data_IF_919995189980
#
_entry.id   IF_919995189980
#
_cell.length_a   1.000
_cell.length_b   1.000
_cell.length_c   1.000
_cell.angle_alpha   90.00
_cell.angle_beta   90.00
_cell.angle_gamma   90.00
#
_symmetry.space_group_name_H-M   'P 1'
#
loop_
_entity.id
_entity.type
_entity.pdbx_description
1 polymer ?
#
# COMPACT_ATOMS: atom_id res chain seq x y z
N UNK A 1 15.84 -13.04 8.14
CA UNK A 1 16.91 -12.34 7.54
C UNK A 1 16.99 -11.51 8.62
N UNK A 2 16.30 -9.94 9.01
CA UNK A 2 16.72 -9.85 10.20
C UNK A 2 16.92 -10.38 11.78
N UNK A 3 15.98 -10.79 12.13
CA UNK A 3 16.03 -11.68 13.16
C UNK A 3 17.12 -12.04 13.41
N UNK A 4 17.79 -12.54 12.27
CA UNK A 4 19.01 -13.52 11.94
C UNK A 4 20.29 -12.49 11.97
N UNK A 5 20.66 -11.17 11.37
CA UNK A 5 21.27 -10.20 11.74
C UNK A 5 21.59 -9.98 13.29
N UNK A 6 20.34 -9.86 13.84
CA UNK A 6 20.32 -9.44 15.16
C UNK A 6 20.19 -10.96 16.45
N UNK A 7 20.75 -11.55 16.28
CA UNK A 7 21.10 -12.64 16.64
C UNK A 7 19.90 -13.57 17.28
N UNK A 8 18.73 -13.08 16.70
CA UNK A 8 17.79 -14.06 17.31
C UNK A 8 17.40 -15.19 16.84
N UNK A 9 18.16 -15.97 15.87
CA UNK A 9 18.60 -17.00 14.89
C UNK A 9 20.16 -17.38 14.94
N UNK A 10 20.29 -18.82 14.87
CA UNK A 10 21.86 -18.68 15.34
C UNK A 10 21.66 -19.74 13.38
N UNK A 11 23.06 -20.07 13.40
CA UNK A 11 22.73 -20.93 12.13
C UNK A 11 22.52 -22.27 11.77
N UNK A 12 22.62 -22.83 13.35
CA UNK A 12 22.10 -23.68 13.86
C UNK A 12 20.63 -23.59 13.60
N UNK A 13 19.68 -22.86 14.26
CA UNK A 13 18.42 -22.97 14.13
C UNK A 13 17.79 -22.64 12.27
N UNK A 14 18.60 -22.26 11.27
CA UNK A 14 18.41 -21.95 10.20
C UNK A 14 18.99 -23.40 9.40
N UNK A 15 19.29 -24.48 10.12
CA UNK A 15 19.89 -25.38 9.32
C UNK A 15 21.07 -25.45 8.71
N UNK A 16 22.09 -24.98 8.72
CA UNK A 16 22.81 -24.30 7.69
C UNK A 16 23.62 -23.32 7.17
N UNK A 17 21.95 -22.24 7.17
CA UNK A 17 21.75 -21.40 5.88
C UNK A 17 22.12 -19.99 6.80
N UNK A 18 22.85 -19.48 6.14
CA UNK A 18 23.28 -17.81 6.60
C UNK A 18 22.38 -16.70 5.89
N UNK A 19 21.29 -16.76 6.92
CA UNK A 19 20.25 -15.86 5.95
C UNK A 19 20.76 -14.39 6.21
N UNK A 20 22.00 -13.69 5.43
CA UNK A 20 22.00 -12.07 5.58
C UNK A 20 21.08 -11.89 4.41
N UNK A 21 21.25 -10.56 4.78
CA UNK A 21 20.70 -9.35 3.64
C UNK A 21 22.12 -9.53 2.19
N UNK A 22 21.58 -9.85 1.09
CA UNK A 22 22.42 -9.43 -0.10
C UNK A 22 22.56 -11.37 -0.19
N UNK A 23 22.26 -12.30 0.43
CA UNK A 23 22.66 -13.65 0.06
C UNK A 23 21.40 -13.78 -0.81
N UNK A 24 21.51 -14.34 -2.12
CA UNK A 24 20.43 -15.08 -3.09
C UNK A 24 20.49 -15.87 -2.70
N UNK A 25 21.38 -16.84 -2.15
CA UNK A 25 21.57 -18.22 -2.30
C UNK A 25 20.84 -18.77 -1.05
N UNK A 26 20.50 -18.49 -0.27
CA UNK A 26 20.27 -18.51 1.40
C UNK A 26 18.82 -18.33 0.99
N UNK A 27 18.69 -17.39 0.45
CA UNK A 27 16.78 -16.83 0.26
C UNK A 27 16.93 -18.19 -0.92
N UNK A 28 16.99 -18.11 -1.57
CA UNK A 28 16.35 -19.71 -2.50
C UNK A 28 15.82 -20.57 -1.70
N UNK A 29 17.56 -21.07 -1.33
CA UNK A 29 16.89 -21.94 0.01
C UNK A 29 15.75 -22.42 0.99
N UNK A 30 16.09 -20.95 1.60
CA UNK A 30 14.85 -20.70 2.90
C UNK A 30 13.18 -20.53 1.91
N UNK A 31 13.20 -20.55 0.46
CA UNK A 31 12.17 -20.23 0.22
C UNK A 31 11.40 -21.57 -0.11
N UNK A 32 12.61 -22.89 -0.81
CA UNK A 32 11.67 -24.65 -0.99
C UNK A 32 11.83 -25.13 0.64
N UNK A 33 12.62 -24.59 1.97
CA UNK A 33 12.07 -25.31 3.21
C UNK A 33 10.39 -24.49 3.41
N UNK A 34 10.08 -23.24 3.14
CA UNK A 34 9.02 -22.68 3.45
C UNK A 34 7.61 -23.26 2.97
N UNK A 35 7.82 -23.86 1.71
CA UNK A 35 7.11 -23.98 0.85
C UNK A 35 6.98 -25.88 1.18
N UNK A 36 8.23 -26.30 2.06
CA UNK A 36 7.88 -27.76 2.06
C UNK A 36 7.94 -27.75 3.75
N UNK A 37 7.66 -26.83 4.31
CA UNK A 37 7.61 -26.98 5.72
C UNK A 37 8.57 -27.49 6.20
N UNK A 38 9.87 -27.48 6.13
CA UNK A 38 10.85 -27.87 6.47
C UNK A 38 11.40 -27.17 7.82
N UNK A 39 12.51 -27.52 8.88
CA UNK A 39 12.88 -26.84 10.43
C UNK A 39 12.12 -25.37 10.47
N UNK A 40 12.90 -24.24 10.23
CA UNK A 40 12.37 -23.26 10.29
C UNK A 40 11.40 -22.47 9.24
N UNK A 41 11.41 -23.04 8.63
CA UNK A 41 10.62 -23.36 7.10
C UNK A 41 9.08 -23.11 7.54
N UNK A 42 8.83 -24.07 8.37
CA UNK A 42 7.30 -24.41 8.82
C UNK A 42 6.91 -22.93 9.82
N UNK A 43 7.76 -22.77 10.47
CA UNK A 43 7.66 -21.44 11.22
C UNK A 43 6.98 -20.14 10.35
N UNK A 44 7.91 -20.00 9.49
CA UNK A 44 7.93 -18.79 8.51
C UNK A 44 6.67 -18.93 7.35
N UNK A 45 6.34 -20.10 7.11
CA UNK A 45 5.32 -20.49 6.41
C UNK A 45 3.84 -19.88 6.93
N UNK A 46 4.05 -19.33 7.92
CA UNK A 46 2.27 -18.99 8.48
C UNK A 46 2.51 -17.49 8.60
N UNK A 47 3.36 -17.11 8.14
CA UNK A 47 3.18 -15.32 8.01
C UNK A 47 4.20 -14.73 9.22
N UNK A 48 4.87 -13.59 9.02
CA UNK A 48 5.91 -12.83 9.41
C UNK A 48 5.22 -12.66 10.97
N UNK A 49 3.87 -12.11 10.96
CA UNK A 49 2.81 -11.86 12.23
C UNK A 49 2.99 -12.83 13.48
N UNK A 50 2.67 -13.92 12.79
CA UNK A 50 2.48 -15.34 13.85
C UNK A 50 4.13 -15.77 13.70
N UNK A 51 4.74 -15.72 12.96
CA UNK A 51 6.38 -16.43 13.40
C UNK A 51 7.01 -15.23 14.31
N UNK A 52 6.61 -14.30 14.17
CA UNK A 52 7.18 -13.43 14.97
C UNK A 52 6.52 -13.58 16.47
N UNK A 53 5.38 -13.74 16.68
CA UNK A 53 4.64 -13.90 18.09
C UNK A 53 5.83 -15.24 18.86
N UNK A 54 5.82 -16.22 17.48
CA UNK A 54 6.49 -17.50 18.22
C UNK A 54 7.52 -16.94 18.89
N UNK A 55 8.65 -16.57 17.78
CA UNK A 55 9.90 -16.62 18.10
C UNK A 55 10.03 -15.82 18.93
N UNK A 56 9.05 -14.39 19.74
CA UNK A 56 9.63 -13.36 20.86
C UNK A 56 10.93 -12.80 20.49
N UNK A 57 11.22 -12.34 21.63
CA UNK A 57 12.94 -11.79 21.65
C UNK A 57 12.47 -10.11 21.18
N UNK A 58 11.37 -9.81 21.02
CA UNK A 58 11.28 -8.27 20.46
C UNK A 58 11.14 -8.34 18.62
N UNK A 59 10.84 -9.45 18.57
CA UNK A 59 10.81 -9.75 17.06
C UNK A 59 9.95 -8.78 15.96
N UNK A 60 8.53 -8.54 16.87
CA UNK A 60 7.78 -7.72 16.18
C UNK A 60 7.84 -6.61 15.92
N UNK A 61 9.25 -5.76 16.43
CA UNK A 61 9.58 -4.86 15.63
C UNK A 61 10.20 -4.57 14.23
N UNK A 62 10.68 -5.38 14.23
CA UNK A 62 11.12 -5.97 12.29
C UNK A 62 10.06 -6.27 11.69
N UNK A 63 8.92 -6.88 11.84
CA UNK A 63 7.78 -7.04 10.92
C UNK A 63 7.08 -5.31 10.70
N UNK A 64 6.36 -5.39 9.36
CA UNK A 64 5.93 -4.26 8.84
C UNK A 64 4.49 -4.99 8.49
N UNK A 65 3.26 -5.20 8.88
CA UNK A 65 1.87 -5.33 8.58
C UNK A 65 0.73 -4.36 8.88
N UNK A 66 -0.10 -5.06 8.15
CA UNK A 66 -0.96 -4.31 8.87
C UNK A 66 -2.35 -5.74 8.69
N UNK A 67 -3.18 -6.27 9.88
CA UNK A 67 -4.17 -6.89 10.29
C UNK A 67 -3.82 -8.27 10.03
N UNK A 68 -2.01 -8.56 10.24
CA UNK A 68 -1.68 -9.36 9.84
C UNK A 68 -0.86 -9.88 8.51
N UNK A 69 -1.48 -9.01 7.29
CA UNK A 69 -0.96 -8.94 5.99
C UNK A 69 0.43 -7.80 5.84
N UNK A 70 1.43 -8.68 5.42
CA UNK A 70 2.57 -8.06 5.21
C UNK A 70 2.27 -6.62 4.26
N UNK A 71 2.73 -5.59 3.95
CA UNK A 71 2.81 -4.09 3.50
C UNK A 71 3.81 -4.45 2.06
N UNK A 72 2.57 -4.09 1.00
CA UNK A 72 3.46 -3.83 -0.09
C UNK A 72 4.71 -3.47 -0.59
N UNK A 73 4.77 -3.23 -1.84
CA UNK A 73 6.69 -2.24 -2.05
C UNK A 73 6.33 -0.76 -2.27
N UNK A 74 5.26 0.01 -1.16
CA UNK A 74 5.18 1.08 -1.51
C UNK A 74 5.52 2.04 -0.07
N UNK A 75 6.10 2.84 0.19
CA UNK A 75 6.34 3.50 1.59
C UNK A 75 5.52 4.74 2.14
N UNK A 76 4.80 4.26 3.00
CA UNK A 76 3.49 5.29 3.61
C UNK A 76 3.83 6.37 3.80
N UNK A 77 4.89 6.27 4.18
CA UNK A 77 5.42 8.04 4.59
C UNK A 77 5.45 8.70 4.23
N UNK A 78 5.58 8.24 2.27
CA UNK A 78 5.38 9.16 1.44
C UNK A 78 4.20 9.48 0.42
N UNK A 79 3.71 8.38 0.87
CA UNK A 79 2.23 7.69 -0.02
C UNK A 79 1.20 8.07 1.09
N UNK A 80 0.78 9.54 1.46
CA UNK A 80 -0.21 8.88 2.59
C UNK A 80 -1.60 8.55 2.35
N UNK A 81 -2.01 8.92 1.18
CA UNK A 81 -3.25 7.89 0.48
C UNK A 81 -2.90 6.85 0.56
N UNK A 82 -1.91 6.16 0.63
CA UNK A 82 -1.44 4.73 0.35
C UNK A 82 -1.28 4.39 1.93
N UNK A 83 -1.30 4.78 3.18
CA UNK A 83 -1.18 4.93 4.68
C UNK A 83 -2.31 4.82 5.17
N UNK A 84 -3.33 5.59 4.92
CA UNK A 84 -4.90 5.41 5.29
C UNK A 84 -5.17 4.17 4.85
N UNK A 85 -5.14 4.14 3.47
CA UNK A 85 -5.89 2.67 2.77
C UNK A 85 -5.46 1.75 3.70
N UNK A 86 -3.93 1.27 3.44
CA UNK A 86 -3.50 -0.05 4.69
C UNK A 86 -4.33 0.05 5.72
N UNK A 87 -4.17 1.33 6.70
CA UNK A 87 -4.98 1.08 7.56
C UNK A 87 -6.44 1.03 7.82
N UNK A 88 -7.33 1.48 6.90
CA UNK A 88 -8.60 1.32 6.72
C UNK A 88 -9.09 -0.16 5.78
N UNK A 89 -8.38 -1.31 4.91
CA UNK A 89 -8.41 -2.13 3.90
C UNK A 89 -8.80 -3.19 5.17
N UNK A 90 -10.02 -4.05 4.36
CA UNK A 90 -10.57 -4.86 5.74
C UNK A 90 -9.74 -6.12 5.65
N UNK A 91 -9.04 -6.17 4.60
CA UNK A 91 -8.34 -7.38 5.09
C UNK A 91 -6.56 -7.16 5.60
N UNK A 92 -6.16 -6.09 5.49
CA UNK A 92 -5.15 -5.33 5.63
C UNK A 92 -3.98 -4.80 4.78
N UNK A 93 -3.10 -4.77 5.22
CA UNK A 93 -2.12 -3.55 3.42
C UNK A 93 -2.02 -4.25 2.37
N UNK A 94 -2.66 -3.69 1.79
CA UNK A 94 -2.92 -4.12 -0.40
C UNK A 94 -3.08 -2.64 -0.78
N UNK A 95 -2.36 -2.54 -2.03
CA UNK A 95 -2.32 -1.46 -3.05
C UNK A 95 -3.32 -0.89 -3.58
N UNK A 96 -3.97 -2.25 -4.27
CA UNK A 96 -4.75 -2.47 -5.04
C UNK A 96 -6.40 -1.73 -4.28
N UNK A 97 -6.46 -1.10 -3.18
CA UNK A 97 -7.44 -0.58 -2.49
C UNK A 97 -7.42 0.77 -2.84
N UNK A 98 -6.35 1.51 -3.16
CA UNK A 98 -6.60 3.30 -3.63
C UNK A 98 -5.14 3.18 -4.45
N UNK A 99 -6.08 4.73 -5.32
CA UNK A 99 -4.57 5.10 -5.76
C UNK A 99 -3.28 5.76 -5.15
N UNK A 100 -1.99 4.10 -5.51
CA UNK A 100 -0.90 4.76 -4.73
C UNK A 100 0.43 5.58 -5.18
N UNK A 101 -0.03 6.36 -6.11
CA UNK A 101 0.37 7.29 -6.73
C UNK A 101 -0.04 9.01 -5.95
N UNK A 102 1.20 9.82 -5.64
CA UNK A 102 0.78 11.10 -5.34
C UNK A 102 -0.04 12.08 -5.84
N UNK A 103 -0.88 11.68 -6.82
CA UNK A 103 -1.61 12.63 -7.68
C UNK A 103 -2.02 13.55 -7.07
N UNK A 104 -2.77 12.68 -5.82
CA UNK A 104 -3.78 13.81 -4.93
C UNK A 104 -3.05 14.33 -3.79
N UNK A 105 -1.69 14.49 -3.65
CA UNK A 105 -1.61 14.80 -2.55
C UNK A 105 -1.46 16.22 -1.94
N UNK A 106 -1.55 17.37 -2.73
CA UNK A 106 -1.91 18.78 -2.70
C UNK A 106 -2.91 19.02 -3.98
N UNK A 107 -3.16 20.11 -3.74
CA UNK A 107 -3.79 21.05 -4.70
C UNK A 107 -2.77 21.41 -5.64
N UNK A 108 -2.06 21.21 -5.74
CA UNK A 108 -0.96 21.67 -6.87
C UNK A 108 -0.53 19.87 -7.58
N UNK A 109 -1.09 18.83 -6.99
CA UNK A 109 -1.04 17.74 -7.99
C UNK A 109 -1.90 17.61 -9.47
N UNK A 110 -0.84 16.45 -10.03
CA UNK A 110 -1.18 16.12 -11.27
C UNK A 110 -2.59 16.12 -11.24
N UNK A 111 -3.24 14.73 -10.40
CA UNK A 111 -4.46 14.53 -10.61
C UNK A 111 -5.71 15.95 -10.32
N UNK A 112 -5.18 16.36 -9.33
CA UNK A 112 -6.23 18.13 -9.18
C UNK A 112 -6.08 18.14 -9.82
N UNK A 113 -5.07 19.40 -10.72
CA UNK A 113 -4.76 19.94 -12.07
C UNK A 113 -5.50 19.53 -13.17
N UNK A 114 -5.44 18.14 -13.19
CA UNK A 114 -5.93 17.45 -14.54
C UNK A 114 -7.53 17.42 -14.61
N UNK A 115 -7.96 17.28 -13.33
CA UNK A 115 -9.50 17.48 -13.08
C UNK A 115 -10.18 18.17 -13.05
N UNK A 116 -9.32 19.66 -12.60
CA UNK A 116 -9.83 21.04 -12.06
C UNK A 116 -10.81 21.30 -13.71
N UNK A 117 -10.28 20.58 -14.67
CA UNK A 117 -11.04 21.19 -16.40
C UNK A 117 -12.49 20.68 -16.13
N UNK A 118 -12.58 18.94 -15.43
CA UNK A 118 -13.86 18.53 -15.50
C UNK A 118 -14.48 19.81 -14.77
N UNK A 119 -14.38 20.72 -13.75
CA UNK A 119 -15.57 21.57 -13.71
C UNK A 119 -16.10 20.88 -12.13
N UNK A 120 -15.54 20.12 -11.86
CA UNK A 120 -16.21 19.39 -10.45
C UNK A 120 -15.51 19.95 -9.58
N UNK A 121 -15.73 21.41 -8.87
CA UNK A 121 -14.71 21.77 -7.72
C UNK A 121 -15.95 22.29 -6.68
N UNK A 122 -17.05 22.14 -6.94
CA UNK A 122 -17.58 21.94 -5.78
C UNK A 122 -18.41 21.01 -5.49
N UNK A 123 -19.16 20.72 -4.22
CA UNK A 123 -19.33 19.57 -4.02
C UNK A 123 -20.96 19.30 -4.10
N UNK A 124 -21.11 18.21 -4.76
CA UNK A 124 -23.33 18.05 -5.34
C UNK A 124 -24.16 17.99 -4.17
N UNK A 125 -24.81 18.03 -4.00
CA UNK A 125 -25.87 17.92 -2.94
C UNK A 125 -26.18 16.42 -3.31
N UNK A 126 -26.38 15.55 -1.83
CA UNK A 126 -26.57 14.54 -2.15
C UNK A 126 -28.30 13.63 -2.62
N UNK A 127 -28.75 14.99 -2.79
CA UNK A 127 -30.99 14.97 -2.68
C UNK A 127 -30.38 15.05 -4.53
N UNK A 128 -29.53 15.91 -5.10
CA UNK A 128 -29.86 15.67 -6.89
C UNK A 128 -29.37 14.53 -7.51
N UNK A 129 -30.61 14.41 -8.36
CA UNK A 129 -30.05 13.10 -9.02
C UNK A 129 -31.07 13.25 -11.10
N UNK A 130 -30.61 12.42 -11.68
CA UNK A 130 -31.25 12.79 -12.70
C UNK A 130 -30.51 13.29 -13.79
N UNK A 131 -30.97 13.92 -14.73
CA UNK A 131 -30.15 14.83 -15.63
C UNK A 131 -29.82 16.37 -14.73
N UNK A 132 -30.59 16.87 -13.74
CA UNK A 132 -29.65 18.04 -12.67
C UNK A 132 -28.49 17.43 -12.27
N UNK A 133 -27.66 16.01 -12.00
CA UNK A 133 -26.74 15.79 -11.68
C UNK A 133 -25.74 15.92 -12.68
N UNK A 134 -26.42 15.51 -13.59
CA UNK A 134 -24.98 15.86 -15.12
C UNK A 134 -24.90 17.26 -15.25
N UNK A 135 -25.98 18.11 -14.98
CA UNK A 135 -25.30 19.64 -15.64
C UNK A 135 -25.05 20.33 -14.38
N UNK A 136 -24.97 19.79 -13.02
CA UNK A 136 -24.03 20.32 -11.68
C UNK A 136 -22.80 19.69 -11.66
N UNK A 137 -22.74 18.40 -12.06
CA UNK A 137 -21.10 17.82 -12.06
C UNK A 137 -20.49 18.10 -12.99
N UNK A 138 -20.85 18.48 -14.43
CA UNK A 138 -20.39 18.73 -15.63
C UNK A 138 -20.28 19.69 -16.41
N UNK A 139 -21.03 21.24 -15.83
CA UNK A 139 -21.20 21.98 -16.79
C UNK A 139 -20.59 22.66 -17.73
N UNK A 140 -19.02 22.35 -18.06
CA UNK A 140 -18.25 23.12 -18.59
C UNK A 140 -18.07 21.79 -19.84
N UNK A 141 -17.95 20.69 -19.50
CA UNK A 141 -18.46 19.98 -20.86
C UNK A 141 -19.43 19.44 -21.51
N UNK A 142 -20.65 19.75 -20.82
CA UNK A 142 -22.17 19.07 -21.81
C UNK A 142 -22.18 20.67 -22.13
N UNK A 143 -21.95 21.85 -21.35
CA UNK A 143 -22.26 23.45 -22.13
C UNK A 143 -20.94 24.49 -21.90
N UNK A 144 -20.33 23.74 -23.27
CA UNK A 144 -19.12 24.91 -23.12
C UNK A 144 -19.59 26.38 -23.38
N UNK A 145 -19.12 27.33 -22.18
CA UNK A 145 -19.14 28.48 -22.32
C UNK A 145 -18.74 29.31 -23.53
N UNK A 146 -19.51 29.75 -24.21
CA UNK A 146 -19.32 30.58 -25.19
C UNK A 146 -18.46 31.42 -24.55
N UNK A 147 -17.00 31.77 -24.93
CA UNK A 147 -16.34 32.40 -25.01
C UNK A 147 -16.76 33.90 -25.34
N UNK A 148 -17.54 34.85 -24.27
CA UNK A 148 -18.41 36.29 -24.91
C UNK A 148 -16.98 36.41 -25.26
N UNK A 149 -17.05 37.07 -26.99
CA UNK A 149 -16.10 37.82 -27.53
C UNK A 149 -16.80 39.48 -26.85
N UNK A 150 -16.54 39.72 -25.81
CA UNK A 150 -16.04 41.36 -25.53
C UNK A 150 -14.51 41.60 -25.08
N UNK A 151 -13.81 42.60 -26.53
CA UNK A 151 -13.96 44.16 -26.75
C UNK A 151 -14.39 44.58 -25.41
N UNK A 152 -13.36 45.08 -24.89
CA UNK A 152 -12.28 46.62 -25.02
C UNK A 152 -11.33 46.17 -24.42
#
# INVERSE_FOLDING_TARGET
>A
IQCYEKGLFTKEDTGGIELTFGNKEAVLEMIEKIAHREGLGDLLSQGSYLAAQKIGKGSKKFIRQVKGQEIPMHDPRLKTGVGLQYALSDYGADHMKAAHDPFFKDKDSVGIKEMKDLGILEPVSPTVTGETLLTQSLPNLLFPRKKSALRT
#
